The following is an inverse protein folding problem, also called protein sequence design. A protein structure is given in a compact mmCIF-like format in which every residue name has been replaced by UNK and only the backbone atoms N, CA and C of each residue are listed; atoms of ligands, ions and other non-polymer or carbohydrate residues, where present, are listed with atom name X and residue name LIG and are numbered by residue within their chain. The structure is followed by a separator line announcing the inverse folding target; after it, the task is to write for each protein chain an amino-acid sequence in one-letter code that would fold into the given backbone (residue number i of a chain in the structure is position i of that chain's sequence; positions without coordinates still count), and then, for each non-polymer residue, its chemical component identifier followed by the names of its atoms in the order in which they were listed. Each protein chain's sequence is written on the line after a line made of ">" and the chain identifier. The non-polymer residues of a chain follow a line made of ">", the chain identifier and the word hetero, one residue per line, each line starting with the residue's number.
data_IF_866036283220
#
_entry.id   IF_866036283220
#
_cell.length_a   1.000
_cell.length_b   1.000
_cell.length_c   1.000
_cell.angle_alpha   90.00
_cell.angle_beta   90.00
_cell.angle_gamma   90.00
#
_symmetry.space_group_name_H-M   'P 1'
#
loop_
_entity.id
_entity.type
_entity.pdbx_description
1 polymer ?
#
# COMPACT_ATOMS: atom_id res chain seq x y z
N UNK A 1 22.30 -4.23 1.36
CA UNK A 1 21.15 -4.66 1.72
C UNK A 1 19.98 -3.60 1.86
N UNK A 2 19.46 -4.14 1.41
CA UNK A 2 17.78 -3.70 1.27
C UNK A 2 16.80 -3.89 2.35
N UNK A 3 17.20 -2.69 3.44
CA UNK A 3 16.00 -2.07 4.37
C UNK A 3 14.78 -2.44 4.43
N UNK A 4 14.00 -3.63 4.96
CA UNK A 4 12.37 -3.33 4.39
C UNK A 4 11.98 -1.93 4.97
N UNK A 5 12.10 -0.94 4.70
CA UNK A 5 11.67 0.12 4.69
C UNK A 5 9.70 -0.02 4.69
N UNK A 6 9.05 0.26 5.84
CA UNK A 6 7.75 -0.33 6.44
C UNK A 6 7.00 0.61 5.50
N UNK A 7 7.03 0.46 3.80
CA UNK A 7 6.00 1.24 3.15
C UNK A 7 4.46 1.81 3.80
N UNK A 8 4.25 2.70 3.97
CA UNK A 8 2.57 3.14 4.20
C UNK A 8 1.89 3.79 3.04
N UNK A 9 0.92 2.49 2.95
CA UNK A 9 0.00 3.08 1.84
C UNK A 9 -1.13 3.83 2.47
N UNK A 10 -1.34 4.66 1.52
CA UNK A 10 -2.42 5.67 2.44
C UNK A 10 -3.41 6.21 1.09
N UNK A 11 -4.80 6.59 1.64
CA UNK A 11 -5.55 7.05 0.26
C UNK A 11 -7.07 6.70 1.13
N UNK A 12 -8.00 7.44 0.64
CA UNK A 12 -9.21 7.36 0.89
C UNK A 12 -10.18 6.40 0.12
N UNK A 13 -9.51 6.50 -1.52
CA UNK A 13 -10.57 6.01 -2.29
C UNK A 13 -9.57 5.16 -3.56
N UNK A 14 -10.00 4.38 -4.10
CA UNK A 14 -9.07 3.26 -4.51
C UNK A 14 -8.10 3.93 -5.93
N UNK A 15 -8.65 4.92 -6.26
CA UNK A 15 -7.38 6.01 -7.29
C UNK A 15 -6.09 6.06 -6.29
N UNK A 16 -6.86 6.98 -4.95
CA UNK A 16 -5.70 7.10 -4.12
C UNK A 16 -4.94 5.98 -3.43
N UNK A 17 -5.15 5.17 -3.60
CA UNK A 17 -4.68 3.96 -2.67
C UNK A 17 -3.23 3.33 -3.65
N UNK A 18 -4.13 3.53 -5.20
CA UNK A 18 -2.93 2.90 -6.23
C UNK A 18 -1.94 3.51 -6.48
N UNK A 19 -2.25 4.92 -6.64
CA UNK A 19 -0.94 6.05 -6.88
C UNK A 19 -0.01 6.13 -5.78
N UNK A 20 -0.46 5.74 -4.36
CA UNK A 20 0.39 5.55 -3.41
C UNK A 20 0.97 4.54 -3.73
N UNK A 21 0.54 3.12 -3.67
CA UNK A 21 1.27 1.98 -4.07
C UNK A 21 2.35 2.18 -5.57
N UNK A 22 2.09 2.78 -6.62
CA UNK A 22 3.29 3.18 -7.55
C UNK A 22 3.93 4.01 -7.21
N UNK A 23 3.68 4.83 -6.59
CA UNK A 23 4.97 5.65 -6.18
C UNK A 23 5.54 4.87 -5.06
N UNK A 24 5.18 4.46 -4.31
CA UNK A 24 6.21 3.70 -3.56
C UNK A 24 7.09 2.35 -4.36
N UNK A 25 6.55 2.04 -5.50
CA UNK A 25 7.04 1.19 -6.13
C UNK A 25 8.02 1.99 -7.23
N UNK A 26 8.31 2.77 -7.81
CA UNK A 26 8.71 3.71 -8.22
C UNK A 26 9.86 4.19 -7.18
N UNK A 27 9.86 4.63 -6.18
CA UNK A 27 10.97 5.31 -5.27
C UNK A 27 11.60 3.86 -4.96
N UNK A 28 11.14 3.04 -5.10
CA UNK A 28 11.93 1.24 -4.20
C UNK A 28 11.96 0.89 -2.93
N UNK A 29 10.69 1.73 -2.41
CA UNK A 29 10.32 1.91 -1.12
C UNK A 29 9.13 0.40 -1.12
N UNK A 30 9.09 -0.04 -1.94
CA UNK A 30 7.64 -1.21 -1.54
C UNK A 30 8.45 -1.66 -3.15
N UNK A 31 9.70 -2.88 -2.61
CA UNK A 31 10.23 -3.56 -3.67
C UNK A 31 9.57 -4.83 -3.81
N UNK A 32 9.63 -5.21 -5.29
CA UNK A 32 9.12 -6.56 -5.90
C UNK A 32 9.16 -7.60 -5.07
N UNK A 33 8.00 -8.56 -4.37
CA UNK A 33 8.28 -9.94 -3.51
C UNK A 33 7.86 -9.39 -2.08
N UNK A 34 7.80 -7.85 -1.77
CA UNK A 34 7.60 -7.50 -0.31
C UNK A 34 6.15 -7.53 0.31
N UNK A 35 5.85 -8.21 1.21
CA UNK A 35 4.94 -8.93 1.81
C UNK A 35 3.92 -7.42 1.95
N UNK A 36 2.96 -7.54 1.34
CA UNK A 36 1.34 -6.51 1.40
C UNK A 36 0.66 -7.27 2.49
N UNK A 37 -0.15 -6.13 3.44
CA UNK A 37 -1.25 -6.64 4.19
C UNK A 37 -2.11 -7.02 3.52
N UNK A 38 -3.37 -7.83 3.78
CA UNK A 38 -4.31 -8.36 2.68
C UNK A 38 -5.05 -7.50 2.87
N UNK A 39 -6.14 -7.26 2.11
CA UNK A 39 -7.09 -6.22 1.44
C UNK A 39 -7.72 -5.61 2.62
N UNK A 40 -8.72 -6.54 2.94
CA UNK A 40 -9.08 -6.30 4.89
C UNK A 40 -8.12 -5.91 5.56
N UNK A 41 -7.20 -6.31 5.93
CA UNK A 41 -5.90 -5.29 6.68
C UNK A 41 -5.32 -4.30 6.49
N UNK A 42 -5.86 -3.60 4.99
CA UNK A 42 -5.56 -2.43 4.47
C UNK A 42 -6.62 -1.58 4.79
N UNK A 43 -7.97 -2.38 4.24
CA UNK A 43 -9.22 -1.73 4.40
C UNK A 43 -9.40 -0.61 5.85
N UNK A 44 -8.91 -2.16 7.08
CA UNK A 44 -9.00 -1.21 8.11
C UNK A 44 -8.22 -0.19 8.18
N UNK A 45 -6.86 -0.49 8.04
CA UNK A 45 -5.59 0.86 8.89
C UNK A 45 -5.85 1.71 7.85
N UNK A 46 -7.20 1.87 6.90
CA UNK A 46 -7.06 3.17 6.29
C UNK A 46 -8.31 3.64 6.48
N UNK A 47 -9.20 3.19 7.03
CA UNK A 47 -10.72 3.11 7.31
C UNK A 47 -11.54 3.63 6.29
N UNK A 48 -11.50 2.65 4.85
CA UNK A 48 -12.33 2.25 3.85
C UNK A 48 -13.45 0.44 3.55
N UNK A 49 -13.71 1.02 3.02
CA UNK A 49 -14.33 -0.62 2.47
C UNK A 49 -13.69 -1.35 1.66
N UNK A 50 -13.64 -2.81 2.02
CA UNK A 50 -12.93 -3.67 1.58
C UNK A 50 -12.87 -4.16 -0.14
N UNK A 51 -13.98 -3.31 -0.93
CA UNK A 51 -14.08 -2.85 -2.06
C UNK A 51 -13.81 -2.10 -3.02
N UNK A 52 -12.81 -1.01 -1.89
CA UNK A 52 -12.60 0.39 -2.11
C UNK A 52 -10.58 0.00 -2.59
N UNK A 53 -10.27 -1.10 -1.79
CA UNK A 53 -9.08 -1.15 -2.07
C UNK A 53 -8.51 -1.74 -2.85
#
# INVERSE_FOLDING_TARGET
>A
MNVPTRYHIRGRRAGEIARSIERGIQAGDLPGGARLPTVRGLASRLGVSAATV
#
